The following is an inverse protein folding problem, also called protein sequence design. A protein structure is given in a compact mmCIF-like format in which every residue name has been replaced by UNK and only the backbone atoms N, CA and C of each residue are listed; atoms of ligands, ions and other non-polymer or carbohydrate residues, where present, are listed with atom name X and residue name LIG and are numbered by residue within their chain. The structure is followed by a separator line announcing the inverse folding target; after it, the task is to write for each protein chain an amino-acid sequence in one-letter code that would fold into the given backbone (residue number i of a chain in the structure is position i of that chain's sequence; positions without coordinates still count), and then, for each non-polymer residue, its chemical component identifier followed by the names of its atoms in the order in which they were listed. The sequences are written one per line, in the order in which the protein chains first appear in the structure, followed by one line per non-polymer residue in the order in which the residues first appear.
data_IF_610775005353
#
_entry.id   IF_610775005353
#
_cell.length_a   1.000
_cell.length_b   1.000
_cell.length_c   1.000
_cell.angle_alpha   90.00
_cell.angle_beta   90.00
_cell.angle_gamma   90.00
#
_symmetry.space_group_name_H-M   'P 1'
#
loop_
_entity.id
_entity.type
_entity.pdbx_description
1 polymer ?
#
# COMPACT_ATOMS: atom_id res chain seq x y z
N UNK A 1 23.58 16.90 3.82
CA UNK A 1 21.53 17.62 3.86
C UNK A 1 20.58 16.00 4.50
N UNK A 2 20.66 16.22 5.59
CA UNK A 2 19.50 15.22 6.47
C UNK A 2 17.58 15.62 5.77
N UNK A 3 17.65 14.18 5.95
CA UNK A 3 16.18 13.86 5.15
C UNK A 3 15.35 14.07 6.41
N UNK A 4 14.46 14.61 6.02
CA UNK A 4 13.38 15.67 6.89
C UNK A 4 12.86 14.04 7.96
N UNK A 5 13.06 13.94 8.50
CA UNK A 5 11.92 11.98 9.21
C UNK A 5 10.63 12.80 9.09
N UNK A 6 9.82 12.09 8.32
CA UNK A 6 7.99 12.13 8.53
C UNK A 6 7.46 10.86 9.50
N UNK A 7 6.34 11.20 9.92
CA UNK A 7 5.64 9.80 10.56
C UNK A 7 4.70 10.07 9.37
N UNK A 8 4.89 8.49 8.45
CA UNK A 8 3.75 8.13 7.44
C UNK A 8 3.17 6.70 8.40
N UNK A 9 1.51 7.37 7.79
CA UNK A 9 0.42 6.13 8.35
C UNK A 9 0.40 5.54 6.96
N UNK A 10 0.14 4.83 7.14
CA UNK A 10 -0.03 3.13 6.38
C UNK A 10 -1.43 2.92 6.48
N UNK A 11 -2.72 2.76 5.31
CA UNK A 11 -3.80 2.19 5.41
C UNK A 11 -4.53 0.94 4.66
N UNK A 12 -4.65 0.05 5.03
CA UNK A 12 -5.18 -0.86 4.01
C UNK A 12 -6.93 -0.71 4.73
N UNK A 13 -7.85 0.25 3.31
CA UNK A 13 -9.08 0.21 3.59
C UNK A 13 -9.96 -0.99 3.24
N UNK A 14 -10.55 -1.08 4.45
CA UNK A 14 -11.61 -2.43 4.10
C UNK A 14 -13.60 -1.66 4.53
N UNK A 15 -14.25 -2.04 3.16
CA UNK A 15 -15.08 -1.55 3.58
C UNK A 15 -16.54 -1.82 4.92
N UNK A 16 -16.16 -3.26 5.30
CA UNK A 16 -16.94 -4.24 6.38
C UNK A 16 -15.71 -3.46 7.22
N UNK A 17 -14.93 -2.70 7.77
CA UNK A 17 -14.12 -2.09 8.95
C UNK A 17 -14.59 -2.11 10.22
N UNK A 18 -14.19 -2.83 10.98
CA UNK A 18 -15.04 -3.28 12.44
C UNK A 18 -16.37 -3.64 12.79
N UNK A 19 -16.70 -4.81 11.72
CA UNK A 19 -17.74 -5.91 11.66
C UNK A 19 -17.36 -6.56 12.22
N UNK A 20 -16.07 -7.49 12.15
CA UNK A 20 -15.58 -8.25 13.21
C UNK A 20 -15.03 -8.00 14.50
N UNK A 21 -14.91 -9.05 15.45
CA UNK A 21 -14.14 -8.78 16.42
C UNK A 21 -12.79 -9.78 16.12
N UNK A 22 -12.09 -9.11 17.54
CA UNK A 22 -10.49 -9.76 17.44
C UNK A 22 -10.57 -10.75 16.97
N UNK A 23 -10.91 -12.00 17.32
CA UNK A 23 -10.86 -13.33 17.70
C UNK A 23 -11.25 -13.79 16.25
N UNK A 24 -12.58 -13.22 15.63
CA UNK A 24 -12.82 -13.50 13.74
C UNK A 24 -11.59 -13.21 12.80
N UNK A 25 -11.13 -11.61 13.19
CA UNK A 25 -10.24 -11.32 12.20
C UNK A 25 -8.95 -12.00 12.47
N UNK A 26 -8.63 -12.55 13.77
CA UNK A 26 -7.60 -13.47 13.71
C UNK A 26 -7.30 -14.87 12.87
N UNK A 27 -8.52 -15.20 11.72
CA UNK A 27 -8.26 -16.56 11.06
C UNK A 27 -8.21 -15.68 9.94
N UNK A 28 -8.26 -14.50 9.96
CA UNK A 28 -8.14 -13.97 8.10
C UNK A 28 -6.72 -13.87 7.69
N UNK A 29 -6.29 -14.23 6.62
CA UNK A 29 -5.02 -14.46 5.84
C UNK A 29 -4.81 -12.68 5.71
N UNK A 30 -3.84 -11.94 6.35
CA UNK A 30 -3.54 -10.57 6.19
C UNK A 30 -3.14 -10.42 4.77
N UNK A 31 -3.71 -9.12 3.88
CA UNK A 31 -2.76 -8.79 2.82
C UNK A 31 -1.17 -8.26 3.31
N UNK A 32 -0.26 -8.62 2.24
CA UNK A 32 0.86 -8.05 2.69
C UNK A 32 1.19 -6.98 2.23
N UNK A 33 0.39 -6.28 1.86
CA UNK A 33 0.78 -4.79 0.25
C UNK A 33 1.24 -3.88 1.50
N UNK A 34 0.64 -3.62 2.73
CA UNK A 34 1.39 -2.55 3.93
C UNK A 34 2.73 -2.94 4.43
N UNK A 35 2.94 -4.16 4.72
CA UNK A 35 4.10 -4.81 4.86
C UNK A 35 4.96 -4.67 3.71
N UNK A 36 4.86 -4.45 2.37
CA UNK A 36 5.99 -4.65 1.66
C UNK A 36 6.03 -3.00 1.05
N UNK A 37 4.84 -1.92 1.13
CA UNK A 37 5.43 -0.40 1.32
C UNK A 37 6.27 -0.18 2.24
N UNK A 38 6.49 -0.33 3.41
CA UNK A 38 6.74 -0.50 4.59
C UNK A 38 8.08 -0.88 4.18
N UNK A 39 8.12 -1.52 3.84
CA UNK A 39 10.01 -2.10 3.52
C UNK A 39 10.32 -1.66 2.63
N UNK A 40 9.67 -0.65 1.19
CA UNK A 40 10.26 0.36 0.35
C UNK A 40 10.75 1.68 1.50
N UNK A 41 10.19 1.81 1.92
CA UNK A 41 10.51 2.90 2.44
C UNK A 41 11.75 3.37 2.93
N UNK A 42 11.85 4.31 2.86
CA UNK A 42 13.85 4.61 3.31
C UNK A 42 14.16 4.89 4.51
N UNK A 43 15.00 4.68 4.67
CA UNK A 43 15.18 4.51 6.46
C UNK A 43 15.52 6.05 7.08
N UNK A 44 15.05 6.11 8.27
CA UNK A 44 14.28 7.67 8.97
C UNK A 44 13.30 7.97 9.09
N UNK A 45 12.18 7.41 8.53
CA UNK A 45 10.60 7.63 8.78
C UNK A 45 10.55 6.43 9.91
N UNK A 46 9.39 7.27 10.08
CA UNK A 46 8.15 6.63 11.18
C UNK A 46 7.43 6.09 10.24
N UNK A 47 6.92 4.63 10.57
CA UNK A 47 5.92 3.74 10.01
C UNK A 47 4.85 3.35 11.33
N UNK A 48 3.28 3.68 10.99
CA UNK A 48 2.30 3.16 11.43
C UNK A 48 1.90 2.57 10.74
N UNK A 49 1.60 1.66 10.98
CA UNK A 49 0.20 0.57 9.77
C UNK A 49 -1.53 0.04 10.30
N UNK A 50 -2.16 0.31 9.66
CA UNK A 50 -3.13 0.23 10.20
C UNK A 50 -3.75 -0.22 9.09
N UNK A 51 -4.39 -2.21 9.70
CA UNK A 51 -5.36 -2.64 8.59
C UNK A 51 -6.79 -3.03 9.09
N UNK A 52 -7.94 -2.27 8.70
CA UNK A 52 -9.10 -2.53 8.66
C UNK A 52 -9.74 -3.45 9.09
N UNK A 53 -9.09 -4.27 8.29
CA UNK A 53 -9.80 -6.27 8.54
C UNK A 53 -9.69 -6.65 10.07
N UNK A 54 -8.83 -5.65 10.97
CA UNK A 54 -8.05 -5.76 12.14
C UNK A 54 -8.37 -4.71 13.21
N UNK A 55 -8.68 -4.23 12.42
CA UNK A 55 -9.25 -2.37 13.73
C UNK A 55 -9.62 -1.05 12.37
N UNK A 56 -10.73 -0.81 13.06
CA UNK A 56 -11.05 0.71 12.13
C UNK A 56 -9.79 1.68 12.52
N UNK A 57 -9.73 2.38 11.54
CA UNK A 57 -8.36 3.51 11.15
C UNK A 57 -8.92 4.52 12.07
N UNK A 58 -8.47 5.12 12.92
CA UNK A 58 -8.51 6.81 13.52
C UNK A 58 -8.20 7.68 12.41
N UNK A 59 -8.96 8.59 12.24
CA UNK A 59 -8.63 9.33 11.18
C UNK A 59 -7.92 10.73 11.81
N UNK A 60 -7.82 10.91 13.13
CA UNK A 60 -7.21 11.86 13.69
C UNK A 60 -6.13 11.34 13.96
N UNK A 61 -5.30 10.48 13.76
CA UNK A 61 -4.12 10.06 14.21
C UNK A 61 -2.98 11.22 13.57
N UNK A 62 -1.67 11.45 14.57
CA UNK A 62 -0.99 12.34 13.74
C UNK A 62 0.21 11.22 13.10
N UNK A 63 0.07 12.35 12.04
CA UNK A 63 1.00 11.61 10.81
C UNK A 63 1.21 13.12 9.47
N UNK A 64 2.38 13.00 8.82
CA UNK A 64 2.61 14.21 7.91
C UNK A 64 2.29 13.25 6.69
N UNK A 65 2.21 12.73 6.71
CA UNK A 65 1.30 11.93 5.08
C UNK A 65 0.86 10.90 5.61
N UNK A 66 -0.55 9.91 4.77
CA UNK A 66 -0.86 9.13 4.65
C UNK A 66 -1.03 8.27 3.41
N UNK A 67 -0.76 7.20 3.02
CA UNK A 67 -0.64 6.18 2.36
C UNK A 67 -1.86 4.84 2.03
N UNK A 68 -2.39 5.19 1.39
CA UNK A 68 -4.03 4.30 1.53
C UNK A 68 -4.11 3.15 0.87
N UNK A 69 -3.80 1.90 0.75
CA UNK A 69 -4.10 0.84 -0.15
C UNK A 69 -5.32 0.34 -0.25
N UNK A 70 -5.68 0.19 -1.41
CA UNK A 70 -7.34 -0.52 -1.83
C UNK A 70 -7.48 -1.34 -2.96
N UNK A 71 -8.05 -2.43 -2.41
CA UNK A 71 -8.93 -3.41 -3.69
C UNK A 71 -9.82 -2.51 -3.88
N UNK A 72 -10.65 -3.07 -5.38
CA UNK A 72 -11.67 -1.99 -5.89
C UNK A 72 -13.47 -2.24 -5.04
N UNK A 73 -13.43 -3.00 -4.08
CA UNK A 73 -14.16 -3.26 -3.07
C UNK A 73 -14.59 -2.31 -2.44
N UNK A 74 -13.23 -1.80 -1.74
CA UNK A 74 -13.12 -1.36 -0.92
C UNK A 74 -12.56 0.34 -1.58
N UNK A 75 -12.92 0.80 -2.22
CA UNK A 75 -12.35 1.98 -3.28
C UNK A 75 -13.24 2.90 -2.57
N UNK A 76 -14.27 2.96 -2.09
CA UNK A 76 -15.16 4.25 -1.66
C UNK A 76 -14.61 4.53 -0.38
N UNK A 77 -14.89 2.99 0.50
CA UNK A 77 -13.86 3.51 2.14
C UNK A 77 -12.63 3.85 1.96
N UNK A 78 -11.84 3.42 0.99
CA UNK A 78 -10.36 4.26 0.79
C UNK A 78 -10.71 5.83 0.72
N UNK A 79 -11.36 6.36 -0.06
CA UNK A 79 -12.10 7.81 -0.55
C UNK A 79 -12.38 8.46 0.67
N UNK A 80 -13.10 7.86 1.58
CA UNK A 80 -13.64 8.47 2.66
C UNK A 80 -12.66 8.63 3.60
N UNK A 81 -11.45 8.05 4.02
CA UNK A 81 -10.55 8.15 4.64
C UNK A 81 -9.65 8.87 4.25
N UNK A 82 -9.39 9.10 2.80
CA UNK A 82 -8.22 10.15 2.05
C UNK A 82 -9.10 11.49 2.00
N UNK A 83 -10.64 11.44 1.99
CA UNK A 83 -11.14 13.26 2.47
C UNK A 83 -11.13 13.77 3.63
N UNK A 84 -11.00 12.66 4.60
CA UNK A 84 -11.05 12.85 6.30
C UNK A 84 -9.61 13.27 6.64
N UNK A 85 -8.26 13.11 5.91
CA UNK A 85 -7.16 13.33 6.03
C UNK A 85 -6.65 14.34 4.98
N UNK A 86 -7.36 14.66 4.14
CA UNK A 86 -7.25 15.49 3.22
C UNK A 86 -7.57 17.25 3.76
N UNK A 87 -9.11 16.35 4.11
CA UNK A 87 -9.68 18.08 5.10
C UNK A 87 -8.74 18.46 6.18
N UNK A 88 -7.82 17.05 7.00
CA UNK A 88 -6.60 18.21 7.74
C UNK A 88 -5.78 18.67 7.23
N UNK A 89 -5.54 18.85 5.91
CA UNK A 89 -4.38 19.24 5.33
C UNK A 89 -3.24 18.38 5.32
N UNK A 90 -3.54 16.78 5.35
CA UNK A 90 -2.80 15.86 5.13
C UNK A 90 -2.55 15.21 4.14
N UNK A 91 -1.56 14.98 3.38
CA UNK A 91 -1.13 14.89 1.98
C UNK A 91 -1.65 13.79 2.17
N UNK A 92 -2.29 12.87 1.12
CA UNK A 92 -3.05 12.04 1.00
C UNK A 92 -1.93 10.97 -0.71
N UNK A 93 -1.99 9.94 -0.26
CA UNK A 93 -1.33 8.81 -1.36
C UNK A 93 -2.29 7.42 -1.49
N UNK A 94 -3.27 7.73 -2.51
CA UNK A 94 -3.77 6.54 -2.74
C UNK A 94 -2.87 5.08 -3.76
N UNK A 95 -2.75 4.25 -3.36
CA UNK A 95 -1.97 3.18 -4.30
C UNK A 95 -3.04 1.97 -4.32
N UNK A 96 -2.67 0.85 -4.56
CA UNK A 96 -2.99 -0.39 -4.80
C UNK A 96 -3.89 -0.72 -6.25
N UNK A 97 -4.52 -1.70 -6.04
CA UNK A 97 -5.55 -2.56 -6.94
C UNK A 97 -6.38 -1.51 -7.71
N UNK A 98 -7.25 -1.02 -7.03
CA UNK A 98 -8.24 -0.14 -7.43
C UNK A 98 -7.45 1.65 -8.03
N UNK A 99 -6.49 2.08 -7.01
CA UNK A 99 -6.03 3.44 -7.61
C UNK A 99 -5.11 3.24 -9.33
N UNK A 100 -4.67 1.80 -9.26
CA UNK A 100 -4.24 1.14 -10.54
C UNK A 100 -5.03 1.35 -11.68
N UNK A 101 -6.26 0.51 -11.56
CA UNK A 101 -7.10 0.36 -12.34
C UNK A 101 -7.99 1.62 -12.92
N UNK A 102 -7.94 2.52 -11.48
CA UNK A 102 -8.95 3.86 -12.10
C UNK A 102 -8.37 4.93 -10.77
N UNK A 103 -7.00 5.51 -12.04
CA UNK A 103 -6.08 6.41 -11.46
C UNK A 103 -6.75 7.39 -11.50
N UNK A 104 -7.64 8.15 -12.66
CA UNK A 104 -8.34 9.38 -12.62
C UNK A 104 -9.35 9.37 -11.66
N UNK A 105 -9.95 8.68 -11.50
CA UNK A 105 -10.83 8.47 -10.43
C UNK A 105 -10.11 8.58 -8.99
N UNK A 106 -9.20 7.66 -7.94
CA UNK A 106 -8.65 8.29 -7.04
C UNK A 106 -8.21 9.42 -7.07
N UNK A 107 -7.02 9.92 -7.90
CA UNK A 107 -7.31 10.87 -8.02
C UNK A 107 -7.78 12.32 -7.71
N UNK A 108 -9.15 12.13 -7.62
CA UNK A 108 -10.11 13.17 -7.07
C UNK A 108 -10.02 13.19 -5.37
N UNK A 109 -9.76 12.27 -4.99
CA UNK A 109 -9.94 11.85 -3.73
C UNK A 109 -7.62 11.94 -2.79
N UNK A 110 -7.26 12.24 -3.76
CA UNK A 110 -5.70 12.13 -3.12
C UNK A 110 -4.74 13.36 -3.83
N UNK A 111 -3.69 13.71 -3.25
CA UNK A 111 -2.63 14.29 -3.67
C UNK A 111 -1.59 13.79 -4.78
N UNK A 112 -1.49 12.25 -4.39
CA UNK A 112 -0.93 11.64 -5.43
C UNK A 112 -1.50 10.26 -5.57
N UNK A 113 -1.43 9.51 -6.47
CA UNK A 113 -1.98 8.36 -6.90
C UNK A 113 -0.09 7.49 -7.57
N UNK A 114 -0.05 6.17 -6.64
CA UNK A 114 0.76 5.31 -6.63
C UNK A 114 0.12 4.23 -8.08
N UNK A 115 0.62 3.88 -9.14
CA UNK A 115 -0.14 2.77 -10.05
C UNK A 115 0.83 1.78 -10.12
N UNK A 116 0.68 0.44 -9.67
CA UNK A 116 1.09 -0.54 -9.91
C UNK A 116 2.29 -0.73 -8.48
N UNK A 117 3.42 -0.90 -8.66
CA UNK A 117 4.60 -1.47 -8.00
C UNK A 117 4.63 -0.27 -7.26
N UNK A 118 5.41 -0.48 -5.91
CA UNK A 118 5.64 0.38 -4.95
C UNK A 118 7.20 0.34 -4.83
N UNK A 119 7.71 -0.52 -5.27
CA UNK A 119 9.06 -0.36 -4.63
C UNK A 119 10.36 0.46 -5.13
N UNK A 120 9.70 1.16 -6.61
CA UNK A 120 10.46 2.20 -6.88
C UNK A 120 9.83 3.79 -6.65
N UNK A 121 8.07 3.53 -6.65
CA UNK A 121 7.47 4.60 -7.12
C UNK A 121 7.27 5.29 -5.64
N UNK A 122 7.13 4.27 -4.25
CA UNK A 122 6.83 5.08 -3.19
C UNK A 122 7.83 5.52 -2.41
N UNK A 123 9.16 4.97 -2.65
CA UNK A 123 10.66 5.71 -2.52
C UNK A 123 11.01 6.78 -3.02
N UNK A 124 10.56 7.24 -4.47
CA UNK A 124 10.70 8.41 -5.09
C UNK A 124 9.31 9.50 -4.85
N UNK A 125 8.17 8.84 -4.33
CA UNK A 125 7.41 9.81 -4.08
C UNK A 125 7.73 10.58 -2.55
N UNK A 126 8.24 9.69 -1.61
CA UNK A 126 8.93 10.44 -0.66
C UNK A 126 10.00 11.72 -1.07
N UNK A 127 11.00 11.20 -1.80
CA UNK A 127 11.69 12.10 -2.31
C UNK A 127 11.39 13.42 -2.67
N UNK A 128 10.65 13.54 -3.16
CA UNK A 128 9.62 14.58 -3.75
C UNK A 128 8.75 15.03 -2.98
N UNK A 129 8.24 14.74 -1.84
CA UNK A 129 7.38 15.04 -0.59
C UNK A 129 8.53 15.60 0.51
N UNK A 130 9.64 15.27 0.64
CA UNK A 130 10.87 16.00 1.34
C UNK A 130 11.19 17.59 0.29
N UNK A 131 11.32 17.70 -0.59
CA UNK A 131 11.51 18.19 -1.92
C UNK A 131 10.49 19.27 -2.63
N UNK A 132 9.41 19.18 -1.70
CA UNK A 132 7.94 20.12 -2.40
C UNK A 132 8.04 19.96 -3.57
N UNK A 133 8.01 18.93 -4.16
CA UNK A 133 7.64 18.92 -5.27
C UNK A 133 6.71 17.38 -5.62
N UNK A 134 5.78 16.69 -5.00
CA UNK A 134 5.13 16.11 -4.89
C UNK A 134 4.29 16.18 -6.17
N UNK A 135 4.12 15.26 -6.99
CA UNK A 135 3.58 14.74 -7.97
C UNK A 135 2.22 14.21 -8.00
N UNK A 136 1.16 14.60 -8.84
CA UNK A 136 -0.21 13.48 -8.99
C UNK A 136 0.10 12.33 -9.16
N UNK A 137 1.13 11.69 -10.10
CA UNK A 137 0.81 10.01 -10.32
C UNK A 137 2.39 9.82 -10.43
N UNK A 138 2.51 8.43 -9.65
CA UNK A 138 3.73 7.58 -9.41
C UNK A 138 3.23 6.33 -9.60
N UNK A 139 4.30 5.57 -10.61
CA UNK A 139 4.00 3.86 -10.90
C UNK A 139 5.27 3.90 -12.42
N UNK A 140 4.84 2.61 -13.20
CA UNK A 140 4.80 2.46 -14.57
C UNK A 140 6.04 1.38 -14.22
N UNK A 141 6.38 1.48 -13.16
CA UNK A 141 8.14 0.45 -13.31
C UNK A 141 8.01 -1.00 -12.81
N UNK A 142 7.77 -2.65 -13.44
CA UNK A 142 7.69 -3.30 -12.84
C UNK A 142 9.64 -3.75 -11.90
N UNK A 143 9.22 -4.48 -11.17
CA UNK A 143 10.84 -4.21 -10.31
C UNK A 143 10.98 -5.88 -11.07
N UNK A 144 12.62 -6.27 -10.68
CA UNK A 144 13.03 -7.89 -10.37
C UNK A 144 12.50 -8.21 -9.34
N UNK A 145 12.31 -10.01 -9.46
CA UNK A 145 11.62 -10.27 -8.13
C UNK A 145 13.07 -10.34 -7.10
N UNK A 146 14.00 -9.97 -7.64
CA UNK A 146 14.71 -10.67 -6.44
C UNK A 146 15.42 -9.13 -5.77
N UNK A 147 14.79 -8.27 -6.52
CA UNK A 147 15.07 -6.62 -5.65
C UNK A 147 13.83 -6.48 -4.76
N UNK A 148 13.14 -7.24 -4.54
CA UNK A 148 11.75 -7.15 -3.56
C UNK A 148 11.45 -7.60 -1.99
N UNK A 149 12.34 -6.41 -1.40
CA UNK A 149 12.72 -6.50 0.20
C UNK A 149 11.33 -7.34 1.12
N UNK A 150 12.18 -8.03 1.98
CA UNK A 150 11.55 -8.76 3.03
C UNK A 150 10.16 -7.83 3.48
N UNK A 151 9.04 -8.45 3.64
CA UNK A 151 8.00 -7.77 4.20
C UNK A 151 8.05 -6.80 5.48
N UNK A 152 7.95 -5.80 6.38
CA UNK A 152 8.22 -5.40 7.37
C UNK A 152 6.72 -6.22 8.34
N UNK A 153 6.91 -7.35 8.32
CA UNK A 153 5.59 -7.96 9.92
C UNK A 153 5.81 -7.55 11.09
N UNK A 154 6.71 -6.57 11.87
CA UNK A 154 6.97 -6.43 13.26
C UNK A 154 6.35 -5.13 13.11
N UNK A 155 5.93 -4.48 11.96
CA UNK A 155 5.38 -3.43 12.24
C UNK A 155 3.58 -3.75 12.10
N UNK A 156 3.11 -4.65 12.37
CA UNK A 156 1.72 -5.36 12.32
C UNK A 156 0.80 -4.89 13.86
N UNK A 157 0.49 -4.03 13.85
CA UNK A 157 -0.37 -3.88 15.03
C UNK A 157 -1.63 -5.11 15.43
N UNK A 158 -1.85 -5.98 14.62
CA UNK A 158 -2.66 -7.34 14.61
C UNK A 158 -2.07 -8.46 15.06
N UNK A 159 -2.73 -9.54 15.08
CA UNK A 159 -1.98 -10.73 15.08
C UNK A 159 -3.14 -11.67 14.54
N UNK A 160 -2.77 -12.21 13.39
CA UNK A 160 -3.55 -13.34 12.61
C UNK A 160 -2.79 -14.79 13.01
N UNK A 161 -3.43 -16.00 13.10
CA UNK A 161 -2.84 -17.08 12.57
C UNK A 161 -1.74 -17.65 11.45
N UNK A 162 -2.42 -17.19 10.23
CA UNK A 162 -2.07 -16.77 9.45
C UNK A 162 -1.22 -16.36 8.53
N UNK A 163 -0.23 -16.17 8.16
CA UNK A 163 1.02 -15.52 7.63
C UNK A 163 0.56 -15.75 5.47
N UNK A 164 0.29 -14.16 4.97
CA UNK A 164 0.99 -14.58 3.84
C UNK A 164 2.28 -14.78 3.06
N UNK A 165 2.66 -15.33 2.17
CA UNK A 165 4.41 -14.90 1.23
C UNK A 165 4.40 -15.00 0.15
N UNK A 166 4.91 -14.00 -0.36
CA UNK A 166 4.89 -13.91 -2.05
C UNK A 166 6.21 -14.89 -2.56
N UNK A 167 5.92 -15.53 -2.93
CA UNK A 167 7.56 -15.77 -3.28
C UNK A 167 7.74 -15.43 -4.92
N UNK A 168 6.63 -15.13 -5.41
CA UNK A 168 6.32 -15.17 -6.93
C UNK A 168 5.72 -13.75 -7.51
N UNK A 169 6.00 -12.65 -8.36
CA UNK A 169 5.12 -11.99 -8.72
C UNK A 169 5.06 -12.33 -10.33
N UNK A 170 3.76 -11.66 -11.17
CA UNK A 170 2.83 -12.14 -12.11
C UNK A 170 3.26 -13.30 -12.75
N UNK A 171 2.12 -13.35 -14.18
CA UNK A 171 1.70 -14.52 -14.61
C UNK A 171 2.25 -14.47 -16.00
N UNK A 172 2.65 -15.62 -16.31
CA UNK A 172 2.71 -15.76 -18.10
C UNK A 172 1.43 -15.82 -18.76
N UNK A 173 0.15 -16.31 -18.18
CA UNK A 173 -0.80 -16.41 -18.94
C UNK A 173 -1.56 -14.96 -18.63
N UNK A 174 -2.11 -15.13 -20.24
CA UNK A 174 -2.91 -13.90 -20.65
C UNK A 174 -4.52 -14.18 -20.75
N UNK A 175 -4.79 -14.26 -19.52
CA UNK A 175 -6.72 -15.17 -19.73
C UNK A 175 -7.07 -13.43 -19.59
N UNK A 176 -8.73 -13.33 -20.93
CA UNK A 176 -9.16 -12.90 -21.14
C UNK A 176 -9.62 -11.33 -20.26
N UNK A 177 -9.96 -13.11 -19.20
CA UNK A 177 -10.73 -12.40 -17.46
C UNK A 177 -10.30 -12.07 -16.25
N UNK A 178 -8.82 -12.32 -16.19
CA UNK A 178 -7.36 -12.21 -15.73
C UNK A 178 -7.41 -10.42 -15.26
N UNK A 179 -7.51 -10.22 -14.56
CA UNK A 179 -6.99 -8.28 -14.04
C UNK A 179 -5.51 -8.41 -13.67
N UNK A 180 -4.56 -9.50 -13.89
CA UNK A 180 -3.78 -9.03 -13.36
C UNK A 180 -2.98 -9.26 -15.19
N UNK A 181 -3.48 -9.66 -16.26
CA UNK A 181 -3.67 -9.06 -18.05
C UNK A 181 -3.34 -7.88 -18.13
N UNK A 182 -4.63 -7.08 -17.19
CA UNK A 182 -5.33 -5.84 -17.62
C UNK A 182 -4.10 -4.60 -16.73
N UNK A 183 -3.03 -5.04 -15.87
CA UNK A 183 -2.13 -4.63 -15.37
C UNK A 183 -0.73 -5.01 -15.78
N UNK A 184 -0.80 -5.61 -16.94
CA UNK A 184 0.24 -6.03 -18.16
C UNK A 184 1.39 -6.76 -17.28
N UNK A 185 1.36 -7.60 -16.34
CA UNK A 185 2.47 -8.52 -15.67
C UNK A 185 2.39 -9.84 -16.14
N UNK A 186 2.90 -9.69 -17.46
CA UNK A 186 3.10 -11.08 -17.84
C UNK A 186 4.33 -11.59 -17.74
N UNK A 187 5.39 -11.43 -17.03
CA UNK A 187 6.09 -12.23 -16.51
C UNK A 187 6.64 -12.84 -15.35
N UNK A 188 6.67 -14.22 -15.11
CA UNK A 188 6.70 -14.83 -13.97
C UNK A 188 8.24 -14.37 -13.76
N UNK A 189 8.12 -13.53 -12.29
CA UNK A 189 9.26 -13.07 -11.52
C UNK A 189 9.40 -13.92 -10.01
N UNK A 190 10.64 -14.74 -10.34
CA UNK A 190 10.74 -15.40 -8.82
C UNK A 190 11.35 -14.26 -7.64
N UNK A 191 10.99 -14.40 -6.34
CA UNK A 191 12.46 -14.03 -5.80
C UNK A 191 13.18 -14.36 -5.22
N UNK A 192 14.54 -14.24 -4.63
CA UNK A 192 15.16 -14.76 -3.79
C UNK A 192 14.60 -15.66 -2.73
N UNK A 193 15.27 -16.75 -3.00
CA UNK A 193 14.67 -18.31 -1.87
C UNK A 193 14.83 -18.08 -0.83
N UNK A 194 16.10 -17.33 -0.22
CA UNK A 194 16.29 -17.04 0.80
C UNK A 194 15.52 -15.97 1.86
N UNK A 195 14.84 -14.99 1.02
CA UNK A 195 14.16 -13.97 1.28
C UNK A 195 12.56 -14.47 1.63
N UNK A 196 12.72 -15.98 1.36
CA UNK A 196 10.95 -16.16 0.72
C UNK A 196 10.79 -17.30 2.24
N UNK A 197 11.78 -17.97 2.31
CA UNK A 197 11.90 -19.66 3.41
C UNK A 197 12.74 -18.88 4.68
#
# INVERSE_FOLDING_TARGET
MMRMKMKILLVQADRDAGTFNTLTAAFFIPSIALEQVAACTPQGHEITMVNEWYGKVDTGIDCDIVGISAFTKDAFRAYTIADEFRARGIPVVLGGYHPTAMPQEAKQHADAVVMGEAEVAWPKLLEDVEKGRLKEFYGGKKVDGGTIPPARRDLNGYHSFFAAIQATRGCPYKCEFCQMTGFGDTLHRKRNVAEVV
#
